data_IF_989501759169
#
_entry.id   IF_989501759169
#
_cell.length_a   1.000
_cell.length_b   1.000
_cell.length_c   1.000
_cell.angle_alpha   90.00
_cell.angle_beta   90.00
_cell.angle_gamma   90.00
#
_symmetry.space_group_name_H-M   'P 1'
#
loop_
_entity.id
_entity.type
_entity.pdbx_description
1 polymer ?
#
# COMPACT_ATOMS: atom_id res chain seq x y z
N UNK A 1 31.54 -8.43 -9.50
CA UNK A 1 29.94 -7.88 -9.04
C UNK A 1 29.68 -6.81 -10.56
N UNK A 2 28.45 -7.02 -10.76
CA UNK A 2 28.00 -6.44 -12.02
C UNK A 2 27.90 -4.77 -11.56
N UNK A 3 28.25 -3.88 -12.73
CA UNK A 3 28.64 -2.71 -12.22
C UNK A 3 28.02 -1.75 -11.11
N UNK A 4 26.15 -2.60 -11.81
CA UNK A 4 25.28 -1.36 -10.66
C UNK A 4 25.20 -1.64 -8.85
N UNK A 5 25.51 -3.02 -9.28
CA UNK A 5 25.53 -4.02 -8.07
C UNK A 5 26.90 -3.22 -6.82
N UNK A 6 27.77 -2.69 -7.89
CA UNK A 6 28.99 -2.86 -7.19
C UNK A 6 28.93 -0.83 -6.77
N UNK A 7 28.48 -0.26 -7.41
CA UNK A 7 27.71 1.10 -7.13
C UNK A 7 27.05 1.44 -6.26
N UNK A 8 25.69 0.27 -6.23
CA UNK A 8 25.07 0.70 -4.82
C UNK A 8 25.70 -0.18 -3.41
N UNK A 9 26.44 -0.42 -3.44
CA UNK A 9 27.43 -1.13 -2.50
C UNK A 9 28.22 0.25 -1.98
N UNK A 10 29.15 0.62 -3.10
CA UNK A 10 29.87 1.74 -2.76
C UNK A 10 28.93 2.81 -2.17
N UNK A 11 28.07 3.01 -2.56
CA UNK A 11 27.15 4.47 -2.04
C UNK A 11 27.10 4.16 -0.87
N UNK A 12 26.34 3.31 -0.22
CA UNK A 12 26.01 2.75 0.67
C UNK A 12 26.71 3.07 1.96
N UNK A 13 28.20 2.25 1.30
CA UNK A 13 29.38 2.86 2.31
C UNK A 13 29.30 3.76 2.45
N UNK A 14 29.58 4.78 1.77
CA UNK A 14 30.10 6.25 1.87
C UNK A 14 28.97 6.75 2.44
N UNK A 15 27.73 6.39 2.08
CA UNK A 15 26.04 7.25 2.92
C UNK A 15 26.61 7.22 4.55
N UNK A 16 27.09 5.60 5.17
CA UNK A 16 27.38 5.16 6.19
C UNK A 16 28.27 5.86 6.84
N UNK A 17 29.63 5.97 6.09
CA UNK A 17 31.00 6.59 6.48
C UNK A 17 30.43 8.19 6.66
N UNK A 18 30.04 8.55 6.27
CA UNK A 18 29.69 10.10 6.10
C UNK A 18 28.39 10.58 7.31
N UNK A 19 27.55 9.65 7.15
CA UNK A 19 26.48 9.30 8.42
C UNK A 19 27.68 9.93 10.00
N UNK A 20 28.15 8.75 10.12
CA UNK A 20 29.13 8.56 11.10
C UNK A 20 29.78 9.38 11.95
N UNK A 21 30.60 10.02 10.70
CA UNK A 21 31.17 11.08 10.60
C UNK A 21 30.78 12.57 11.07
N UNK A 22 29.40 12.77 10.70
CA UNK A 22 28.33 13.73 10.99
C UNK A 22 27.94 13.59 12.07
N UNK A 23 27.56 12.56 12.83
CA UNK A 23 27.04 12.27 14.17
C UNK A 23 28.32 12.25 15.39
N UNK A 24 29.75 12.38 15.35
CA UNK A 24 30.17 12.83 15.87
C UNK A 24 30.41 13.78 16.18
N UNK A 25 30.43 15.27 14.61
CA UNK A 25 30.76 16.09 15.00
C UNK A 25 29.91 17.45 15.72
N UNK A 26 28.48 16.80 15.66
CA UNK A 26 27.66 17.63 16.61
C UNK A 26 27.63 17.56 18.22
N UNK A 27 27.11 18.67 18.47
CA UNK A 27 26.63 18.69 19.93
C UNK A 27 26.17 17.77 21.03
N UNK A 28 26.27 17.17 21.73
CA UNK A 28 25.26 16.36 22.73
C UNK A 28 23.84 16.48 22.11
N UNK A 29 22.89 17.14 22.28
CA UNK A 29 21.47 17.46 22.13
C UNK A 29 21.27 17.31 20.34
N UNK A 30 22.17 17.29 19.61
CA UNK A 30 21.92 17.03 18.66
C UNK A 30 22.26 15.66 17.77
N UNK A 31 23.43 15.39 18.61
CA UNK A 31 23.37 14.21 17.99
C UNK A 31 22.89 12.79 18.60
N UNK A 32 22.50 13.26 20.20
CA UNK A 32 20.95 12.36 20.24
C UNK A 32 20.35 12.23 19.96
N UNK A 33 19.70 13.25 18.92
CA UNK A 33 18.52 13.52 17.77
C UNK A 33 18.65 12.26 16.52
N UNK A 34 20.18 12.83 16.32
CA UNK A 34 20.95 12.13 15.17
C UNK A 34 20.81 10.52 15.14
N UNK A 35 21.19 10.47 16.58
CA UNK A 35 21.01 8.36 16.44
C UNK A 35 19.57 8.18 16.59
N UNK A 36 18.87 8.48 16.98
CA UNK A 36 17.73 8.21 17.11
C UNK A 36 16.72 8.18 15.54
N UNK A 37 17.35 9.25 14.91
CA UNK A 37 16.87 9.13 13.38
C UNK A 37 17.43 8.18 12.60
N UNK A 38 18.54 7.70 13.19
CA UNK A 38 19.29 6.83 12.57
C UNK A 38 18.93 5.73 12.74
N UNK A 39 18.57 5.08 13.87
CA UNK A 39 17.82 3.92 14.57
C UNK A 39 16.57 3.70 13.82
N UNK A 40 15.73 4.61 13.60
CA UNK A 40 13.99 4.89 13.06
C UNK A 40 14.64 4.56 11.72
N UNK A 41 15.41 4.94 10.74
CA UNK A 41 15.81 5.14 9.90
C UNK A 41 15.89 3.48 8.83
N UNK A 42 17.09 2.72 10.33
CA UNK A 42 17.57 1.46 9.95
C UNK A 42 16.06 0.51 9.88
N UNK A 43 15.20 0.70 10.83
CA UNK A 43 14.44 0.08 11.17
C UNK A 43 12.94 -0.11 9.98
N UNK A 44 13.22 1.19 9.70
CA UNK A 44 12.22 1.50 8.28
C UNK A 44 12.63 1.09 7.11
N UNK A 45 13.44 0.50 7.10
CA UNK A 45 14.71 -0.03 5.87
C UNK A 45 13.74 -1.43 5.89
N UNK A 46 13.76 -2.19 7.02
CA UNK A 46 13.21 -4.06 7.23
C UNK A 46 11.76 -3.64 7.02
N UNK A 47 11.20 -2.09 7.19
CA UNK A 47 9.21 -2.14 6.93
C UNK A 47 9.20 -2.25 6.06
N UNK A 48 10.11 -1.12 4.88
CA UNK A 48 9.29 -1.06 3.48
C UNK A 48 10.12 -2.44 3.08
N UNK A 49 10.95 -3.09 3.31
CA UNK A 49 11.73 -4.39 2.18
C UNK A 49 10.25 -5.43 2.54
N UNK A 50 9.86 -5.44 3.89
CA UNK A 50 9.10 -6.34 4.14
C UNK A 50 7.65 -6.46 3.41
N UNK A 51 7.24 -4.86 3.22
CA UNK A 51 5.90 -4.36 3.07
C UNK A 51 5.56 -4.90 1.33
N UNK A 52 6.80 -4.04 0.65
CA UNK A 52 7.11 -4.43 -0.98
C UNK A 52 6.88 -5.51 -1.50
N UNK A 53 7.67 -6.71 -0.67
CA UNK A 53 7.28 -8.02 -0.32
C UNK A 53 5.69 -8.46 -0.94
N UNK A 54 4.76 -7.77 -0.44
CA UNK A 54 3.35 -8.04 0.03
C UNK A 54 3.07 -8.10 -2.04
N UNK A 55 3.49 -7.10 -2.27
CA UNK A 55 3.17 -7.26 -4.10
C UNK A 55 3.65 -7.96 -5.24
N UNK A 56 5.14 -8.53 -4.72
CA UNK A 56 6.12 -9.42 -5.40
C UNK A 56 5.94 -10.77 -5.04
N UNK A 57 7.05 -11.49 -4.20
CA UNK A 57 6.95 -12.71 -3.82
C UNK A 57 5.93 -13.32 -3.31
N UNK A 58 4.83 -12.59 -2.23
CA UNK A 58 3.93 -12.69 -1.89
C UNK A 58 2.81 -13.24 -2.98
N UNK A 59 2.56 -12.85 -4.34
CA UNK A 59 1.91 -12.78 -5.39
C UNK A 59 2.09 -13.92 -5.70
N UNK A 60 2.90 -14.43 -5.84
CA UNK A 60 3.86 -15.69 -6.77
C UNK A 60 3.62 -16.78 -5.92
N UNK A 61 3.84 -16.19 -4.53
CA UNK A 61 3.09 -17.57 -3.70
C UNK A 61 2.10 -17.97 -3.40
N UNK A 62 1.23 -16.74 -3.45
CA UNK A 62 -0.17 -16.93 -3.81
C UNK A 62 -0.82 -17.61 -5.32
N UNK A 63 -0.19 -17.46 -6.02
CA UNK A 63 -0.33 -18.20 -7.34
C UNK A 63 0.17 -19.53 -7.10
N UNK A 64 1.34 -20.23 -6.91
CA UNK A 64 1.54 -21.56 -6.73
C UNK A 64 1.40 -22.12 -5.63
N UNK A 65 0.89 -21.88 -4.55
CA UNK A 65 0.83 -22.68 -3.10
C UNK A 65 -0.46 -22.25 -2.15
N UNK A 66 -1.36 -21.20 -2.96
CA UNK A 66 -2.22 -21.45 -2.32
C UNK A 66 -3.80 -21.82 -3.36
N UNK A 67 -4.80 -22.42 -2.82
CA UNK A 67 -5.63 -22.99 -3.44
C UNK A 67 -6.60 -22.08 -3.52
N UNK A 68 -6.83 -21.62 -5.07
CA UNK A 68 -8.06 -19.72 -5.28
C UNK A 68 -9.04 -20.85 -6.16
N UNK A 69 -9.19 -22.08 -6.28
CA UNK A 69 -10.64 -22.19 -7.03
C UNK A 69 -11.83 -22.32 -5.46
N UNK A 70 -12.72 -21.16 -5.52
CA UNK A 70 -13.50 -21.54 -4.67
C UNK A 70 -15.22 -22.06 -5.03
N UNK A 71 -15.36 -22.59 -4.23
CA UNK A 71 -16.79 -23.50 -4.10
C UNK A 71 -17.65 -23.13 -3.13
N UNK A 72 -18.90 -23.43 -4.06
CA UNK A 72 -20.20 -22.92 -3.25
C UNK A 72 -20.26 -21.75 -1.90
N UNK A 73 -20.45 -21.64 -0.48
CA UNK A 73 -20.23 -20.73 -0.14
C UNK A 73 -19.41 -19.67 0.06
N UNK A 74 -18.23 -20.67 0.26
CA UNK A 74 -16.57 -18.90 -0.29
C UNK A 74 -16.46 -18.60 -1.67
N UNK A 75 -17.69 -18.86 -2.35
CA UNK A 75 -17.06 -18.74 -4.05
C UNK A 75 -18.35 -17.30 -3.75
N UNK A 76 -19.59 -17.55 -3.35
CA UNK A 76 -20.72 -16.65 -3.12
C UNK A 76 -19.89 -15.26 -2.34
N UNK A 77 -19.38 -15.83 -0.99
CA UNK A 77 -18.59 -14.43 -0.12
C UNK A 77 -17.73 -14.06 -1.25
N UNK A 78 -16.77 -14.50 -1.75
CA UNK A 78 -15.55 -13.69 -2.81
C UNK A 78 -16.28 -12.98 -3.50
N UNK A 79 -17.43 -13.72 -4.41
CA UNK A 79 -18.12 -12.65 -5.37
C UNK A 79 -18.78 -11.12 -4.90
N UNK A 80 -19.36 -10.86 -3.72
CA UNK A 80 -19.73 -9.97 -2.88
C UNK A 80 -18.56 -9.60 -2.51
N UNK A 81 -17.85 -10.03 -1.87
CA UNK A 81 -16.65 -9.22 -1.62
C UNK A 81 -15.60 -8.27 -2.77
N UNK A 82 -15.57 -8.94 -3.38
CA UNK A 82 -14.97 -8.83 -4.72
C UNK A 82 -15.57 -7.25 -5.28
N UNK A 83 -16.93 -7.94 -5.64
CA UNK A 83 -17.62 -6.46 -5.68
C UNK A 83 -17.52 -5.34 -5.21
N UNK A 84 -17.90 -5.42 -4.10
CA UNK A 84 -17.71 -4.31 -2.84
C UNK A 84 -15.96 -3.29 -2.56
N UNK A 85 -15.31 -4.45 -2.99
CA UNK A 85 -13.88 -3.21 -2.78
C UNK A 85 -13.49 -3.05 -4.18
N UNK A 86 -13.78 -3.33 -5.25
CA UNK A 86 -13.62 -3.07 -6.52
C UNK A 86 -14.76 -1.93 -6.58
N UNK A 87 -16.22 -1.47 -6.31
CA UNK A 87 -17.09 -1.08 -7.04
C UNK A 87 -17.15 0.65 -5.43
N UNK A 88 -17.06 -0.12 -4.94
CA UNK A 88 -16.63 1.24 -3.44
C UNK A 88 -15.86 2.22 -3.69
N UNK A 89 -14.41 1.81 -3.97
CA UNK A 89 -13.49 2.59 -4.36
C UNK A 89 -13.99 3.84 -5.52
N UNK A 90 -14.26 2.91 -6.71
CA UNK A 90 -14.93 3.44 -8.02
C UNK A 90 -15.66 4.36 -7.99
N UNK A 91 -16.53 4.14 -7.31
CA UNK A 91 -17.79 4.90 -7.05
C UNK A 91 -17.44 6.32 -5.94
N UNK A 92 -16.88 6.37 -5.01
CA UNK A 92 -15.88 7.32 -4.74
C UNK A 92 -15.16 8.42 -5.57
N UNK A 93 -14.12 7.55 -6.34
CA UNK A 93 -13.35 8.37 -7.18
C UNK A 93 -14.50 8.76 -8.49
N UNK A 94 -15.37 8.25 -8.90
CA UNK A 94 -16.13 8.76 -9.85
C UNK A 94 -16.68 10.10 -9.16
N UNK A 95 -17.34 9.97 -7.86
CA UNK A 95 -17.96 11.02 -7.43
C UNK A 95 -17.31 12.81 -7.32
N UNK A 96 -15.67 12.00 -6.57
CA UNK A 96 -14.57 13.08 -6.52
C UNK A 96 -14.21 13.77 -7.70
N UNK A 97 -14.06 13.03 -8.83
CA UNK A 97 -14.23 13.50 -10.23
C UNK A 97 -15.29 14.07 -10.89
N UNK A 98 -16.79 13.94 -10.48
CA UNK A 98 -17.67 14.68 -11.14
C UNK A 98 -17.99 16.05 -10.34
N UNK A 99 -17.05 16.31 -8.98
CA UNK A 99 -16.91 17.43 -8.48
C UNK A 99 -15.90 18.19 -8.91
N UNK A 100 -15.13 17.16 -9.26
CA UNK A 100 -13.24 18.29 -9.83
C UNK A 100 -13.46 18.84 -11.11
N UNK A 101 -14.74 18.13 -12.10
CA UNK A 101 -14.84 18.51 -13.48
C UNK A 101 -15.98 19.86 -13.05
N UNK A 102 -16.64 20.38 -12.39
CA UNK A 102 -17.50 21.22 -11.97
C UNK A 102 -16.85 22.50 -11.72
N UNK A 103 -15.42 22.28 -11.07
CA UNK A 103 -14.57 23.54 -10.78
C UNK A 103 -13.13 23.59 -11.68
N UNK A 104 -12.78 22.84 -12.95
CA UNK A 104 -11.72 22.21 -13.43
C UNK A 104 -12.28 22.99 -15.10
N UNK A 105 -13.53 22.14 -15.37
CA UNK A 105 -13.72 22.15 -17.27
C UNK A 105 -13.75 24.31 -17.86
N UNK A 106 -13.57 24.79 -17.01
CA UNK A 106 -13.54 26.65 -17.54
C UNK A 106 -12.52 26.50 -18.51
N UNK A 107 -11.41 25.88 -17.29
CA UNK A 107 -9.56 25.79 -17.59
C UNK A 107 -9.24 24.76 -18.84
N UNK A 108 -9.59 23.62 -18.39
CA UNK A 108 -8.94 22.49 -18.58
C UNK A 108 -10.33 21.35 -19.09
N UNK A 109 -10.90 21.88 -20.16
CA UNK A 109 -12.31 20.73 -20.72
C UNK A 109 -11.64 20.00 -21.31
N UNK A 110 -10.86 20.01 -22.44
CA UNK A 110 -10.29 18.95 -22.99
C UNK A 110 -9.50 17.88 -21.97
N UNK A 111 -8.96 17.85 -21.01
CA UNK A 111 -8.57 17.36 -20.13
C UNK A 111 -9.52 16.44 -19.79
N UNK A 112 -10.49 17.26 -19.11
CA UNK A 112 -11.73 16.33 -18.33
C UNK A 112 -12.30 15.85 -19.08
N UNK A 113 -12.47 16.05 -20.88
CA UNK A 113 -13.60 15.30 -21.32
C UNK A 113 -12.89 14.28 -21.59
N UNK A 114 -11.16 13.75 -21.82
CA UNK A 114 -10.41 12.59 -21.82
C UNK A 114 -10.59 11.64 -20.13
N UNK A 115 -10.02 12.28 -19.68
CA UNK A 115 -10.52 11.66 -17.83
C UNK A 115 -11.75 11.35 -18.10
N UNK A 116 -12.82 12.06 -18.07
CA UNK A 116 -14.10 10.87 -17.90
C UNK A 116 -14.20 10.12 -19.06
N UNK A 117 -13.94 10.12 -20.19
CA UNK A 117 -14.21 9.05 -21.16
C UNK A 117 -13.16 7.50 -20.97
N UNK A 118 -12.14 8.19 -19.93
CA UNK A 118 -11.19 6.85 -19.77
C UNK A 118 -11.67 6.34 -18.68
N UNK A 119 -12.54 6.84 -17.51
CA UNK A 119 -13.29 6.27 -16.44
C UNK A 119 -14.61 5.49 -16.99
N UNK A 120 -15.09 6.01 -17.90
CA UNK A 120 -16.37 5.08 -18.46
C UNK A 120 -15.74 3.91 -19.17
N UNK A 121 -14.65 4.15 -19.78
CA UNK A 121 -14.01 2.14 -20.18
C UNK A 121 -13.76 2.03 -19.24
N UNK A 122 -13.38 1.90 -18.08
CA UNK A 122 -12.70 1.35 -16.91
C UNK A 122 -14.42 1.07 -15.97
N UNK A 123 -15.28 1.60 -16.09
CA UNK A 123 -16.69 1.09 -15.56
C UNK A 123 -17.10 -0.07 -16.39
N UNK A 124 -16.76 0.12 -17.53
CA UNK A 124 -17.53 -1.01 -18.79
C UNK A 124 -16.17 -2.12 -18.32
N UNK A 125 -15.26 -1.94 -17.82
CA UNK A 125 -14.50 -3.11 -18.08
C UNK A 125 -14.91 -3.98 -16.34
N UNK A 126 -14.76 -3.12 -15.65
CA UNK A 126 -14.61 -3.66 -14.54
C UNK A 126 -16.55 -4.63 -13.73
N UNK A 127 -17.92 -3.78 -14.95
CA UNK A 127 -18.49 -4.35 -14.83
C UNK A 127 -18.52 -5.53 -15.84
N UNK A 128 -18.10 -5.45 -16.83
CA UNK A 128 -18.23 -6.92 -17.80
C UNK A 128 -17.20 -7.84 -16.85
N UNK A 129 -15.87 -7.57 -15.88
CA UNK A 129 -15.23 -8.49 -15.20
C UNK A 129 -16.44 -9.09 -14.38
N UNK A 130 -17.07 -8.54 -13.63
CA UNK A 130 -17.85 -8.83 -12.19
C UNK A 130 -18.75 -9.58 -13.16
N UNK A 131 -19.51 -9.26 -14.25
CA UNK A 131 -20.48 -9.97 -14.93
C UNK A 131 -19.44 -11.64 -15.54
N UNK A 132 -18.96 -11.49 -15.61
CA UNK A 132 -17.84 -13.44 -15.75
C UNK A 132 -17.70 -13.66 -14.67
N UNK A 133 -17.56 -12.73 -13.48
CA UNK A 133 -17.47 -13.41 -12.15
C UNK A 133 -18.52 -14.09 -11.47
N UNK A 134 -19.55 -13.83 -12.23
CA UNK A 134 -20.97 -14.40 -11.38
C UNK A 134 -21.16 -15.77 -12.48
N UNK A 135 -21.06 -15.65 -13.77
CA UNK A 135 -21.40 -16.39 -14.76
C UNK A 135 -20.47 -18.13 -14.45
N UNK A 136 -19.49 -18.14 -13.97
CA UNK A 136 -18.13 -19.06 -13.60
C UNK A 136 -19.08 -19.37 -12.65
N UNK A 137 -18.93 -21.10 -12.70
CA UNK A 137 -19.80 -22.20 -11.19
C UNK A 137 -18.58 -21.72 -10.09
N UNK A 138 -17.34 -22.35 -10.69
CA UNK A 138 -16.22 -22.16 -9.54
C UNK A 138 -15.17 -20.97 -9.85
N UNK A 139 -15.20 -19.58 -9.46
CA UNK A 139 -14.67 -18.59 -9.78
C UNK A 139 -12.94 -18.75 -8.85
N UNK A 140 -12.12 -18.20 -9.95
CA UNK A 140 -10.63 -18.40 -9.17
C UNK A 140 -10.58 -16.75 -8.91
N UNK A 141 -9.98 -17.16 -8.02
CA UNK A 141 -9.53 -15.90 -7.11
C UNK A 141 -7.91 -15.59 -7.85
N UNK A 142 -7.91 -14.34 -8.01
CA UNK A 142 -6.58 -13.55 -8.93
C UNK A 142 -5.51 -13.84 -7.60
N UNK A 143 -4.08 -13.99 -7.84
CA UNK A 143 -3.07 -13.96 -6.80
C UNK A 143 -2.78 -11.98 -6.19
N UNK A 144 -3.14 -11.31 -7.47
CA UNK A 144 -2.87 -10.21 -7.26
C UNK A 144 -4.15 -9.53 -6.63
N UNK A 145 -5.16 -10.12 -6.13
CA UNK A 145 -6.49 -9.76 -5.70
C UNK A 145 -5.95 -9.45 -3.86
N UNK A 146 -4.90 -10.24 -3.19
CA UNK A 146 -4.73 -10.36 -2.09
C UNK A 146 -3.89 -8.96 -1.67
N UNK A 147 -3.46 -8.45 -2.45
CA UNK A 147 -2.44 -7.25 -2.11
C UNK A 147 -3.30 -6.30 -2.09
N UNK A 148 -4.79 -6.41 -2.58
CA UNK A 148 -5.63 -5.19 -2.23
C UNK A 148 -6.14 -4.93 -1.07
N UNK A 149 -5.96 -5.98 -0.09
CA UNK A 149 -6.09 -6.00 1.65
C UNK A 149 -5.33 -5.21 1.87
N UNK A 150 -4.25 -5.23 1.59
CA UNK A 150 -2.99 -4.16 2.09
C UNK A 150 -3.48 -3.02 2.16
N UNK A 151 -4.14 -2.19 1.04
CA UNK A 151 -4.87 -0.85 0.97
C UNK A 151 -5.94 -0.81 1.66
N UNK A 152 -6.63 -2.06 1.80
CA UNK A 152 -8.50 -1.60 2.72
C UNK A 152 -7.83 -1.82 3.74
N UNK A 153 -6.87 -2.73 4.50
CA UNK A 153 -6.34 -2.50 5.92
C UNK A 153 -5.79 -0.94 5.97
N UNK A 154 -5.20 -0.23 5.63
CA UNK A 154 -4.50 0.86 5.69
C UNK A 154 -5.93 2.13 5.94
N UNK A 155 -6.98 1.90 4.77
CA UNK A 155 -8.26 2.80 4.92
C UNK A 155 -8.72 2.58 6.41
N UNK A 156 -9.01 0.93 6.43
CA UNK A 156 -10.22 0.87 7.60
C UNK A 156 -9.67 1.11 9.13
N UNK A 157 -7.83 0.85 9.03
CA UNK A 157 -7.63 0.87 10.35
C UNK A 157 -6.56 2.18 10.63
N UNK A 158 -6.36 3.21 9.73
CA UNK A 158 -6.17 4.60 9.46
C UNK A 158 -6.89 5.40 10.33
N UNK A 159 -8.32 5.43 10.89
CA UNK A 159 -8.85 5.99 11.37
C UNK A 159 -9.03 5.63 12.78
N UNK A 160 -9.18 4.55 13.00
CA UNK A 160 -8.57 4.03 14.48
C UNK A 160 -7.54 4.46 14.75
N UNK A 161 -6.41 4.07 14.41
CA UNK A 161 -5.39 4.18 15.13
C UNK A 161 -4.80 5.94 14.90
N UNK A 162 -5.56 6.85 14.55
CA UNK A 162 -5.36 8.35 14.55
C UNK A 162 -6.18 8.50 15.68
N UNK A 163 -7.24 7.74 15.84
CA UNK A 163 -8.20 7.83 17.03
C UNK A 163 -7.17 7.75 18.70
N UNK A 164 -6.69 6.55 18.67
CA UNK A 164 -5.71 5.24 19.64
C UNK A 164 -4.67 7.05 19.67
N UNK A 165 -3.83 7.84 18.88
CA UNK A 165 -3.11 8.23 18.92
C UNK A 165 -2.96 9.89 19.55
N UNK A 166 -4.86 10.04 19.38
CA UNK A 166 -5.36 11.60 20.18
C UNK A 166 -5.84 11.32 21.20
N UNK A 167 -5.57 9.66 21.71
CA UNK A 167 -6.19 9.69 23.17
C UNK A 167 -5.06 9.77 24.05
N UNK A 168 -5.51 9.70 25.55
CA UNK A 168 -5.29 9.69 26.55
C UNK A 168 -3.47 8.41 26.51
N UNK A 169 -3.78 7.29 25.47
CA UNK A 169 -3.09 6.27 25.84
C UNK A 169 -2.14 6.30 24.52
N UNK A 170 -1.72 7.54 23.82
CA UNK A 170 -0.99 7.95 23.30
C UNK A 170 0.69 7.44 23.02
N UNK A 171 0.80 6.01 22.51
CA UNK A 171 2.36 5.82 22.81
C UNK A 171 3.38 7.08 22.34
N UNK A 172 4.80 6.73 22.83
CA UNK A 172 5.92 7.05 22.36
C UNK A 172 5.90 6.47 20.89
N UNK A 173 6.96 7.80 20.40
CA UNK A 173 7.40 7.55 18.75
C UNK A 173 7.92 6.25 18.69
N UNK A 174 8.75 5.59 19.57
CA UNK A 174 9.55 4.63 19.48
C UNK A 174 8.71 3.17 19.96
N UNK A 175 7.34 3.42 21.03
CA UNK A 175 6.43 2.34 20.67
C UNK A 175 5.54 2.12 19.37
N UNK A 176 5.28 3.64 18.93
CA UNK A 176 4.72 3.28 17.55
C UNK A 176 5.36 2.32 16.34
N UNK A 177 6.66 2.73 16.67
CA UNK A 177 7.56 2.22 15.32
C UNK A 177 7.53 0.57 16.00
N UNK A 178 7.83 0.21 16.78
CA UNK A 178 7.49 -1.27 17.95
C UNK A 178 6.78 -1.88 16.97
N UNK A 179 5.41 -1.36 17.56
CA UNK A 179 4.05 -1.69 17.18
C UNK A 179 3.74 -1.98 15.74
N UNK A 180 4.65 -1.10 14.87
CA UNK A 180 4.73 -1.78 13.58
C UNK A 180 5.28 -2.35 13.01
N UNK A 181 6.61 -2.50 13.62
CA UNK A 181 7.29 -3.84 12.85
C UNK A 181 7.17 -5.38 13.92
N UNK A 182 6.41 -5.06 15.11
CA UNK A 182 5.71 -6.14 15.63
C UNK A 182 5.00 -7.03 14.80
N UNK A 183 4.21 -6.03 14.46
CA UNK A 183 2.69 -6.39 13.41
C UNK A 183 3.22 -6.90 12.35
N UNK A 184 4.50 -5.99 11.56
CA UNK A 184 4.96 -6.80 10.49
C UNK A 184 5.64 -8.10 10.87
N UNK A 185 5.81 -8.16 12.07
CA UNK A 185 6.82 -9.94 12.03
C UNK A 185 5.78 -11.05 12.52
N UNK A 186 4.67 -10.45 12.53
CA UNK A 186 3.78 -11.51 12.84
C UNK A 186 3.28 -11.59 11.65
N UNK A 187 3.00 -11.09 10.51
CA UNK A 187 2.38 -11.22 9.09
C UNK A 187 2.83 -11.75 8.14
#
# INVERSE_FOLDING_TARGET
MEGDNFMILFALILFVILLIVRIYRYERIIRDKMIAISIFAFFTIFFWAAFEQAGGSMTIFAADYTDRVMDGFWANIFRVSNTLITIIPLGIITWVLFKLFSQTFAKYALANILLGFSFVIIWILVVFMLYNQYLQENPEVPATWFSVLNSLFIIILAPLFSKLWESKYNPSAAVKYGMGLILLGIG
#
